data_IF_339005859680
#
_entry.id   IF_339005859680
#
_cell.length_a   1.000
_cell.length_b   1.000
_cell.length_c   1.000
_cell.angle_alpha   90.00
_cell.angle_beta   90.00
_cell.angle_gamma   90.00
#
_symmetry.space_group_name_H-M   'P 1'
#
loop_
_entity.id
_entity.type
_entity.pdbx_description
1 polymer ?
#
# COMPACT_ATOMS: atom_id res chain seq x y z
N UNK A 1 -12.32 18.01 21.18
CA UNK A 1 -11.05 17.67 21.23
C UNK A 1 -10.90 16.59 20.00
N UNK A 2 -11.67 15.99 19.67
CA UNK A 2 -11.14 14.56 18.65
C UNK A 2 -11.44 15.20 17.30
N UNK A 3 -11.79 15.98 16.51
CA UNK A 3 -11.37 16.46 15.49
C UNK A 3 -10.03 17.48 15.10
N UNK A 4 -9.47 17.73 16.09
CA UNK A 4 -7.94 17.91 15.64
C UNK A 4 -7.22 17.31 15.27
N UNK A 5 -7.34 16.03 15.81
CA UNK A 5 -6.16 14.76 15.50
C UNK A 5 -6.69 14.10 14.35
N UNK A 6 -7.64 14.27 13.68
CA UNK A 6 -8.52 13.58 12.51
C UNK A 6 -7.54 13.23 11.13
N UNK A 7 -6.22 14.09 10.84
CA UNK A 7 -5.52 14.09 9.76
C UNK A 7 -3.71 13.69 10.67
N UNK A 8 -3.96 12.80 11.73
CA UNK A 8 -2.94 12.89 13.32
C UNK A 8 -2.72 11.19 12.11
N UNK A 9 -1.83 10.75 11.84
CA UNK A 9 -1.43 9.53 11.45
C UNK A 9 -0.94 8.55 12.51
N UNK A 10 -0.18 9.03 13.69
CA UNK A 10 -0.57 8.19 14.74
C UNK A 10 -1.44 7.95 15.22
N UNK A 11 -2.35 8.96 15.72
CA UNK A 11 -3.54 8.97 16.56
C UNK A 11 -4.66 8.01 15.89
N UNK A 12 -5.09 8.00 14.41
CA UNK A 12 -5.33 7.15 13.30
C UNK A 12 -4.99 5.35 13.40
N UNK A 13 -4.02 5.59 13.17
CA UNK A 13 -3.07 4.03 13.63
C UNK A 13 -3.52 3.24 15.18
N UNK A 14 -3.93 4.55 16.31
CA UNK A 14 -4.51 4.04 17.63
C UNK A 14 -5.73 3.93 17.28
N UNK A 15 -6.62 3.96 16.20
CA UNK A 15 -8.23 3.84 16.16
C UNK A 15 -8.54 2.58 15.51
N UNK A 16 -9.16 2.06 15.91
CA UNK A 16 -9.65 0.29 15.39
C UNK A 16 -10.12 0.80 14.18
N UNK A 17 -10.91 1.60 14.17
CA UNK A 17 -11.51 1.66 12.38
C UNK A 17 -10.87 2.25 11.39
N UNK A 18 -10.09 3.71 11.93
CA UNK A 18 -9.42 4.13 11.02
C UNK A 18 -8.22 3.51 9.93
N UNK A 19 -8.26 3.76 9.05
CA UNK A 19 -7.16 3.39 7.90
C UNK A 19 -6.77 5.33 7.82
N UNK A 20 -5.16 4.98 7.05
CA UNK A 20 -4.58 6.28 7.06
C UNK A 20 -5.36 6.77 5.62
N UNK A 21 -6.03 6.38 4.66
CA UNK A 21 -6.52 6.90 3.77
C UNK A 21 -8.21 6.61 3.81
N UNK A 22 -9.05 8.20 3.65
CA UNK A 22 -10.45 7.64 4.25
C UNK A 22 -11.04 7.28 3.14
N UNK A 23 -10.49 6.92 1.64
CA UNK A 23 -11.42 6.79 0.90
C UNK A 23 -12.02 5.20 1.44
N UNK A 24 -10.73 4.61 1.83
CA UNK A 24 -11.24 3.48 2.62
C UNK A 24 -11.66 3.03 3.93
N UNK A 25 -12.67 3.58 3.92
CA UNK A 25 -13.37 3.72 5.44
C UNK A 25 -14.74 4.11 4.82
N UNK A 26 -15.49 5.42 4.96
CA UNK A 26 -16.78 5.43 4.32
C UNK A 26 -17.00 7.16 4.23
N UNK A 27 -17.18 7.28 3.07
CA UNK A 27 -17.83 8.97 2.36
C UNK A 27 -18.91 9.31 2.88
N UNK A 28 -19.70 8.56 3.56
CA UNK A 28 -20.99 9.39 4.55
C UNK A 28 -20.78 9.45 5.91
N UNK A 29 -19.74 9.44 6.33
CA UNK A 29 -19.17 9.41 7.27
C UNK A 29 -17.53 10.42 8.10
N UNK A 30 -17.41 11.28 6.80
CA UNK A 30 -16.48 11.86 6.83
C UNK A 30 -16.79 13.29 7.78
N UNK A 31 -15.57 13.95 8.65
CA UNK A 31 -15.65 14.95 9.71
C UNK A 31 -16.53 15.83 8.63
N UNK A 32 -15.76 16.24 7.40
CA UNK A 32 -16.12 17.42 6.94
C UNK A 32 -17.46 17.66 6.49
N UNK A 33 -17.99 16.66 5.82
CA UNK A 33 -19.37 16.62 5.82
C UNK A 33 -20.24 15.67 6.77
N UNK A 34 -20.61 15.97 7.87
CA UNK A 34 -21.57 15.43 8.51
C UNK A 34 -23.19 15.24 7.83
N UNK A 35 -23.30 14.21 7.34
CA UNK A 35 -24.29 13.60 6.70
C UNK A 35 -25.55 13.08 7.70
N UNK A 36 -26.84 13.54 8.06
CA UNK A 36 -27.67 12.86 8.67
C UNK A 36 -27.97 11.46 8.99
N UNK A 37 -27.09 10.54 8.27
CA UNK A 37 -26.37 9.33 8.57
C UNK A 37 -25.21 9.02 8.20
N UNK A 38 -24.91 8.15 9.31
CA UNK A 38 -23.25 7.90 8.87
C UNK A 38 -23.34 5.83 8.99
N UNK A 39 -22.58 5.54 7.86
CA UNK A 39 -23.06 3.68 7.53
C UNK A 39 -21.87 3.16 8.15
N UNK A 40 -21.76 1.66 7.52
CA UNK A 40 -20.33 0.83 8.31
C UNK A 40 -19.53 1.44 7.06
N UNK A 41 -19.61 1.54 6.13
CA UNK A 41 -18.76 1.76 4.62
C UNK A 41 -18.08 0.41 4.84
N UNK A 42 -16.43 0.52 4.46
CA UNK A 42 -15.97 -0.97 4.56
C UNK A 42 -14.78 -1.11 5.72
N UNK A 43 -15.63 -0.10 6.98
CA UNK A 43 -14.41 -0.54 8.01
C UNK A 43 -15.47 -1.82 8.86
N UNK A 44 -14.43 -2.70 9.01
CA UNK A 44 -15.04 -4.12 9.91
C UNK A 44 -15.97 -4.04 10.81
N UNK A 45 -16.71 -5.22 11.03
CA UNK A 45 -17.80 -5.14 11.62
C UNK A 45 -17.26 -5.12 13.12
N UNK A 46 -16.55 -5.90 13.21
CA UNK A 46 -15.79 -6.51 14.70
C UNK A 46 -14.23 -6.32 14.29
N UNK A 47 -13.97 -6.20 15.43
CA UNK A 47 -12.37 -6.21 15.71
C UNK A 47 -11.55 -6.98 16.96
N UNK A 48 -10.60 -7.76 17.02
CA UNK A 48 -9.86 -8.41 18.13
C UNK A 48 -8.75 -7.60 18.27
N UNK A 49 -8.42 -6.85 19.49
CA UNK A 49 -7.16 -6.65 19.62
C UNK A 49 -6.26 -7.55 19.79
N UNK A 50 -5.20 -8.12 18.75
CA UNK A 50 -4.16 -8.98 19.04
C UNK A 50 -2.83 -8.15 20.16
N UNK A 51 -2.81 -9.07 20.94
CA UNK A 51 -1.08 -8.56 21.43
C UNK A 51 -0.28 -10.00 22.36
N UNK A 52 -1.21 -11.27 21.64
CA UNK A 52 -0.57 -12.51 21.81
C UNK A 52 -0.61 -12.96 20.78
N UNK A 53 0.39 -13.63 20.22
CA UNK A 53 0.16 -14.80 19.66
C UNK A 53 -1.13 -15.71 19.37
N UNK A 54 -1.70 -16.33 20.56
CA UNK A 54 -2.49 -16.26 20.57
C UNK A 54 -3.84 -16.17 20.32
N UNK A 55 -3.87 -14.22 20.37
CA UNK A 55 -5.50 -13.92 20.14
C UNK A 55 -5.32 -14.12 18.75
N UNK A 56 -4.07 -14.30 17.88
CA UNK A 56 -4.14 -14.37 16.46
C UNK A 56 -4.81 -15.92 15.89
N UNK A 57 -3.93 -16.71 16.43
CA UNK A 57 -4.75 -18.40 16.23
C UNK A 57 -5.89 -18.60 16.48
N UNK A 58 -6.68 -18.07 17.60
CA UNK A 58 -7.85 -18.32 18.31
C UNK A 58 -9.07 -17.26 17.03
N UNK A 59 -8.31 -15.91 16.81
CA UNK A 59 -8.95 -15.21 15.89
C UNK A 59 -9.40 -16.33 13.97
N UNK A 60 -7.86 -16.69 13.78
CA UNK A 60 -7.97 -17.07 12.61
C UNK A 60 -9.19 -18.41 12.69
N UNK A 61 -8.85 -18.99 13.65
CA UNK A 61 -9.45 -20.27 13.89
C UNK A 61 -11.36 -20.07 13.91
N UNK A 62 -11.60 -19.03 14.75
CA UNK A 62 -13.02 -18.76 14.69
C UNK A 62 -13.60 -18.28 13.50
N UNK A 63 -12.42 -17.76 12.46
CA UNK A 63 -12.74 -17.13 11.25
C UNK A 63 -12.81 -17.67 10.36
N UNK A 64 -12.32 -19.09 10.14
CA UNK A 64 -12.37 -20.34 9.40
C UNK A 64 -13.91 -20.79 10.04
N UNK A 65 -13.96 -21.57 11.09
CA UNK A 65 -14.76 -21.95 11.92
C UNK A 65 -16.05 -21.35 11.20
N UNK A 66 -16.55 -20.18 11.12
CA UNK A 66 -17.69 -19.29 11.30
C UNK A 66 -17.63 -18.76 9.64
N UNK A 67 -17.09 -19.03 8.98
CA UNK A 67 -16.97 -18.81 7.48
C UNK A 67 -17.26 -17.27 7.38
N UNK A 68 -16.16 -16.58 8.41
CA UNK A 68 -16.27 -15.42 8.58
C UNK A 68 -14.83 -14.80 7.40
N UNK A 69 -15.12 -13.62 6.94
CA UNK A 69 -14.24 -12.60 6.34
C UNK A 69 -12.96 -12.45 6.87
N UNK A 70 -11.84 -12.49 6.87
CA UNK A 70 -11.17 -11.85 8.25
C UNK A 70 -10.13 -10.91 7.24
N UNK A 71 -9.98 -9.90 7.87
CA UNK A 71 -9.21 -8.76 7.76
C UNK A 71 -7.95 -8.60 8.62
N UNK A 72 -6.66 -8.26 7.87
CA UNK A 72 -5.64 -7.92 8.99
C UNK A 72 -5.30 -6.54 8.99
N UNK A 73 -5.14 -5.88 10.02
CA UNK A 73 -4.35 -4.37 10.52
C UNK A 73 -3.49 -4.46 10.83
N UNK A 74 -2.30 -3.81 10.45
CA UNK A 74 -1.80 -3.15 11.28
C UNK A 74 -1.67 -1.45 11.81
N UNK A 75 -1.56 -0.35 10.90
CA UNK A 75 -1.55 0.89 10.95
C UNK A 75 -2.90 1.06 9.98
N UNK A 76 -2.88 0.24 9.35
CA UNK A 76 -4.06 1.06 8.40
C UNK A 76 -3.76 1.87 7.52
N UNK A 77 -1.73 2.02 6.75
CA UNK A 77 -1.82 2.33 5.97
C UNK A 77 -1.49 1.83 4.27
N UNK A 78 -2.44 0.68 4.17
CA UNK A 78 -2.49 0.32 2.71
C UNK A 78 -3.11 1.28 1.58
N UNK A 79 -2.67 1.93 0.61
CA UNK A 79 -3.16 2.41 -0.46
C UNK A 79 -4.13 2.11 -0.93
N UNK A 80 -3.90 0.62 -1.56
CA UNK A 80 -4.91 -0.27 -2.40
C UNK A 80 -6.17 -1.03 -1.33
N UNK A 81 -6.11 -0.51 0.01
CA UNK A 81 -7.47 -1.03 0.99
C UNK A 81 -7.24 -2.81 1.39
N UNK A 82 -6.73 -3.07 1.27
CA UNK A 82 -6.37 -4.87 1.90
C UNK A 82 -6.30 -4.63 3.11
N UNK A 83 -6.14 -4.00 4.12
CA UNK A 83 -6.54 -3.95 5.32
C UNK A 83 -8.05 -3.31 5.95
N UNK A 84 -8.88 -3.52 5.44
CA UNK A 84 -10.28 -3.16 5.55
C UNK A 84 -11.52 -3.81 4.33
N UNK A 85 -12.68 -3.96 5.18
CA UNK A 85 -13.53 -4.59 4.43
C UNK A 85 -15.06 -4.46 4.66
N UNK A 86 -15.78 -4.14 4.46
CA UNK A 86 -17.84 -4.33 4.63
C UNK A 86 -17.88 -6.10 5.33
N UNK A 87 -18.50 -6.03 6.21
CA UNK A 87 -19.01 -7.08 6.71
C UNK A 87 -17.67 -8.24 7.26
N UNK A 88 -15.97 -7.70 7.65
CA UNK A 88 -15.52 -8.67 7.94
C UNK A 88 -15.13 -8.79 9.27
N UNK A 89 -14.70 -9.72 9.79
CA UNK A 89 -13.49 -9.58 11.42
C UNK A 89 -12.22 -9.25 11.15
N UNK A 90 -11.60 -7.71 11.75
CA UNK A 90 -10.30 -7.53 11.81
C UNK A 90 -9.34 -8.17 13.12
N UNK A 91 -8.71 -8.27 12.45
CA UNK A 91 -7.76 -8.90 13.35
C UNK A 91 -6.41 -7.76 13.17
N UNK A 92 -6.28 -6.94 14.37
CA UNK A 92 -6.26 -6.03 14.42
C UNK A 92 -4.38 -5.94 15.48
N UNK A 93 -3.04 -6.22 14.91
CA UNK A 93 -1.84 -6.34 15.48
C UNK A 93 -1.20 -4.69 15.54
N UNK A 94 -1.98 -3.65 16.48
CA UNK A 94 -1.11 -2.60 15.88
C UNK A 94 -0.09 -2.75 17.60
N UNK A 95 -0.61 -3.27 18.70
CA UNK A 95 0.31 -3.20 20.25
C UNK A 95 0.88 -4.60 20.03
N UNK A 96 0.85 -5.69 18.64
CA UNK A 96 1.95 -6.28 18.91
C UNK A 96 3.49 -5.83 18.42
N UNK A 97 4.12 -5.25 19.04
CA UNK A 97 5.19 -4.10 19.55
C UNK A 97 6.80 -4.59 19.82
N UNK A 98 6.64 -6.27 19.83
CA UNK A 98 7.89 -6.81 20.56
C UNK A 98 9.06 -7.06 19.76
N UNK A 99 10.21 -6.28 20.34
CA UNK A 99 11.40 -6.20 18.96
C UNK A 99 12.75 -6.81 19.75
N UNK A 100 13.35 -7.72 18.93
CA UNK A 100 14.54 -8.08 19.54
C UNK A 100 15.76 -7.77 18.79
N UNK A 101 16.87 -7.09 19.05
CA UNK A 101 18.26 -6.32 18.07
C UNK A 101 18.81 -8.02 17.83
N UNK A 102 19.33 -7.79 16.63
CA UNK A 102 19.85 -8.80 16.43
C UNK A 102 21.50 -8.19 15.70
N UNK A 103 22.80 -8.43 16.95
CA UNK A 103 23.46 -7.66 17.08
C UNK A 103 24.61 -7.72 15.30
N UNK A 104 23.76 -7.90 14.81
CA UNK A 104 24.58 -8.15 13.35
C UNK A 104 24.84 -7.46 11.95
N UNK A 105 24.36 -6.31 11.91
CA UNK A 105 23.40 -5.49 11.15
C UNK A 105 24.75 -4.38 10.31
N UNK A 106 25.02 -4.19 9.31
CA UNK A 106 26.62 -3.29 8.55
C UNK A 106 25.50 -3.05 8.04
N UNK A 107 24.67 -1.82 8.00
CA UNK A 107 24.19 -0.51 7.23
C UNK A 107 25.48 0.16 6.80
N UNK A 108 25.17 0.55 5.00
CA UNK A 108 26.36 1.09 4.28
C UNK A 108 25.16 2.55 4.68
N UNK A 109 25.63 3.74 4.83
CA UNK A 109 24.89 5.00 4.83
C UNK A 109 25.70 5.00 3.39
N UNK A 110 24.97 5.37 2.62
CA UNK A 110 25.03 5.55 1.22
C UNK A 110 24.69 7.12 1.18
N UNK A 111 23.86 8.11 1.59
CA UNK A 111 23.82 9.10 1.50
C UNK A 111 24.35 9.67 2.78
N UNK A 112 25.02 10.71 2.75
CA UNK A 112 24.59 11.80 4.30
C UNK A 112 24.30 13.28 3.97
N UNK A 113 23.43 14.10 3.61
CA UNK A 113 23.16 14.91 3.09
C UNK A 113 23.08 15.84 4.77
N UNK A 114 24.12 16.87 4.89
CA UNK A 114 24.27 18.06 5.45
C UNK A 114 23.04 18.85 4.95
N UNK A 115 21.70 19.00 5.56
CA UNK A 115 20.87 20.32 5.86
C UNK A 115 21.07 20.61 6.82
N UNK A 116 21.58 22.03 6.49
CA UNK A 116 21.92 23.15 7.79
C UNK A 116 20.46 23.90 7.87
N UNK A 117 19.73 23.64 8.76
CA UNK A 117 18.54 24.12 9.62
C UNK A 117 18.89 25.38 10.34
N UNK A 118 18.26 26.70 9.88
CA UNK A 118 17.79 27.85 10.31
C UNK A 118 18.18 27.70 12.11
N UNK A 119 16.71 27.20 12.14
CA UNK A 119 16.90 26.53 14.14
C UNK A 119 16.34 25.07 14.48
N UNK A 120 16.63 24.77 15.50
CA UNK A 120 16.69 23.39 15.65
C UNK A 120 14.99 23.06 15.79
N UNK A 121 14.11 24.22 15.79
CA UNK A 121 12.60 24.01 15.73
C UNK A 121 12.59 24.36 13.86
N UNK A 122 13.31 24.66 13.07
CA UNK A 122 12.62 24.70 11.49
C UNK A 122 13.65 23.00 11.50
N UNK A 123 14.56 22.68 11.66
CA UNK A 123 14.24 21.20 11.77
C UNK A 123 13.16 20.72 12.00
N UNK A 124 12.80 20.45 13.25
CA UNK A 124 11.72 19.63 13.86
C UNK A 124 10.34 19.93 12.71
N UNK A 125 10.40 21.16 12.41
CA UNK A 125 9.54 21.25 10.63
C UNK A 125 9.38 20.99 9.82
N UNK A 126 10.44 20.69 9.41
CA UNK A 126 11.12 20.39 8.28
C UNK A 126 11.10 18.84 7.77
N UNK A 127 11.79 18.08 9.06
CA UNK A 127 12.08 16.95 9.70
C UNK A 127 11.36 15.90 10.10
N UNK A 128 10.63 16.33 10.79
CA UNK A 128 9.07 15.79 11.01
C UNK A 128 8.01 16.20 9.76
N UNK A 129 8.78 15.10 8.88
CA UNK A 129 8.04 14.63 7.72
C UNK A 129 6.78 14.16 8.16
N UNK A 130 5.96 15.37 8.83
CA UNK A 130 4.43 14.31 8.39
C UNK A 130 4.40 13.73 6.84
N UNK A 131 4.73 12.39 6.89
CA UNK A 131 4.24 11.67 6.44
C UNK A 131 3.01 11.65 6.15
N UNK A 132 2.69 12.72 5.46
CA UNK A 132 1.40 13.43 5.01
C UNK A 132 0.71 12.08 4.51
N UNK A 133 -0.22 11.10 5.51
CA UNK A 133 -0.76 10.05 5.68
C UNK A 133 -2.02 10.67 6.69
N UNK A 134 -3.62 9.79 6.30
CA UNK A 134 -4.38 11.10 6.60
C UNK A 134 -5.06 11.82 5.46
N UNK A 135 -4.68 11.58 4.30
CA UNK A 135 -5.74 12.10 3.45
C UNK A 135 -6.07 10.99 1.97
N UNK A 136 -6.94 11.56 1.22
CA UNK A 136 -7.14 10.65 0.45
C UNK A 136 -6.21 10.66 -0.62
N UNK A 137 -5.61 10.04 -1.28
CA UNK A 137 -4.93 9.76 -2.46
C UNK A 137 -4.42 8.48 -2.96
N UNK A 138 -4.04 8.06 -4.32
CA UNK A 138 -3.10 6.98 -4.76
C UNK A 138 -2.68 7.51 -4.81
N UNK A 139 -1.32 5.77 -5.36
CA UNK A 139 0.07 5.78 -5.97
C UNK A 139 0.09 5.15 -7.04
N UNK A 140 0.86 5.37 -7.11
CA UNK A 140 1.52 4.12 -8.36
C UNK A 140 3.17 3.92 -8.31
N UNK A 141 4.04 2.92 -8.50
CA UNK A 141 5.26 3.07 -7.87
C UNK A 141 5.93 2.24 -9.20
N UNK A 142 7.34 2.22 -9.50
CA UNK A 142 8.32 1.25 -9.84
C UNK A 142 9.84 1.04 -9.04
N UNK A 143 9.93 -0.12 -9.21
CA UNK A 143 11.59 -0.44 -8.91
C UNK A 143 12.51 -0.21 -9.62
N UNK A 144 13.27 0.74 -10.00
CA UNK A 144 14.52 1.04 -10.94
C UNK A 144 15.73 0.42 -10.63
N UNK A 145 16.07 -0.59 -11.51
CA UNK A 145 17.26 -1.38 -11.31
C UNK A 145 18.79 -0.29 -11.17
N UNK A 146 19.52 -0.26 -10.45
CA UNK A 146 20.81 0.52 -10.80
C UNK A 146 21.38 0.49 -12.07
N UNK A 147 21.07 -0.97 -13.04
CA UNK A 147 21.77 -0.59 -14.13
C UNK A 147 21.02 0.46 -14.82
N UNK A 148 19.66 0.99 -14.64
CA UNK A 148 19.10 1.97 -15.61
C UNK A 148 19.65 3.34 -14.98
N UNK A 149 19.82 3.57 -13.64
CA UNK A 149 20.14 4.67 -13.20
C UNK A 149 22.13 5.00 -13.59
N UNK A 150 22.58 3.83 -13.77
CA UNK A 150 23.77 3.70 -14.01
C UNK A 150 24.20 4.38 -15.46
N UNK A 151 23.35 3.75 -16.36
CA UNK A 151 23.47 3.52 -17.63
C UNK A 151 22.80 4.44 -18.65
N UNK A 152 21.53 5.01 -17.51
CA UNK A 152 20.68 5.81 -18.77
C UNK A 152 20.35 7.09 -17.82
N UNK A 153 21.03 7.74 -16.77
CA UNK A 153 20.69 8.46 -16.01
C UNK A 153 19.95 9.71 -16.33
N UNK A 154 20.72 10.54 -17.96
CA UNK A 154 20.19 11.31 -18.57
C UNK A 154 18.63 10.99 -19.12
N UNK A 155 18.39 9.88 -19.58
CA UNK A 155 16.56 9.14 -19.59
C UNK A 155 16.04 9.28 -18.58
N UNK A 156 16.44 8.45 -17.55
CA UNK A 156 15.74 8.66 -16.71
C UNK A 156 15.48 10.26 -15.76
N UNK A 157 16.07 11.00 -15.81
CA UNK A 157 16.11 12.69 -15.87
C UNK A 157 15.03 13.53 -16.29
N UNK A 158 15.19 12.48 -17.73
CA UNK A 158 14.30 13.74 -18.70
C UNK A 158 13.08 12.60 -17.99
N UNK A 159 12.34 11.67 -18.10
CA UNK A 159 11.26 11.22 -17.45
C UNK A 159 10.68 11.50 -16.26
N UNK A 160 11.81 11.88 -15.04
CA UNK A 160 11.59 12.59 -13.81
C UNK A 160 10.82 14.01 -14.38
N UNK A 161 11.63 14.98 -15.06
CA UNK A 161 11.44 16.22 -15.51
C UNK A 161 9.99 16.26 -16.24
N UNK A 162 9.38 15.16 -17.21
CA UNK A 162 8.06 15.16 -17.35
C UNK A 162 7.39 14.95 -16.64
N UNK A 163 7.35 13.87 -15.89
CA UNK A 163 6.12 13.73 -14.71
C UNK A 163 6.27 15.05 -13.81
N UNK A 164 7.00 15.91 -13.74
CA UNK A 164 6.97 17.17 -12.74
C UNK A 164 6.58 17.99 -13.22
N UNK A 165 6.88 18.05 -15.07
CA UNK A 165 6.01 19.20 -15.77
C UNK A 165 4.24 18.97 -15.98
N UNK A 166 3.80 17.47 -16.05
CA UNK A 166 2.61 17.04 -15.73
C UNK A 166 1.71 16.77 -14.96
N UNK A 167 2.49 17.19 -13.99
CA UNK A 167 2.28 17.24 -12.81
C UNK A 167 0.92 18.04 -12.20
N UNK A 168 -0.30 18.05 -11.40
CA UNK A 168 -1.22 18.67 -11.32
C UNK A 168 -1.27 18.75 -9.71
N UNK A 169 -2.40 19.97 -9.59
CA UNK A 169 -2.57 19.77 -8.13
C UNK A 169 -2.71 19.55 -7.29
N UNK A 170 -1.88 18.64 -5.88
CA UNK A 170 -1.95 17.73 -4.81
C UNK A 170 -1.42 16.22 -5.65
N UNK A 171 -0.41 16.38 -6.28
CA UNK A 171 0.64 15.64 -6.57
C UNK A 171 2.47 15.51 -6.25
N UNK A 172 2.92 14.61 -6.15
CA UNK A 172 4.21 14.09 -5.75
C UNK A 172 4.77 13.36 -6.08
N UNK A 173 5.70 13.63 -6.76
CA UNK A 173 6.61 12.48 -6.92
C UNK A 173 8.03 12.07 -5.93
N UNK A 174 8.14 10.79 -5.55
CA UNK A 174 8.84 10.50 -4.27
C UNK A 174 9.78 9.63 -4.86
N UNK A 175 11.20 9.83 -4.93
CA UNK A 175 12.45 8.70 -5.29
C UNK A 175 12.89 8.55 -4.19
N UNK A 176 12.92 7.43 -3.92
CA UNK A 176 13.30 7.01 -2.15
C UNK A 176 14.76 5.21 -2.97
N UNK A 177 15.82 5.62 -1.93
CA UNK A 177 16.84 4.57 -2.51
C UNK A 177 16.84 3.76 -1.49
N UNK A 178 16.29 2.37 -2.31
CA UNK A 178 15.92 0.87 -1.43
C UNK A 178 17.40 -0.06 -1.68
N UNK A 179 18.71 0.62 -2.39
CA UNK A 179 19.49 -0.73 -2.68
C UNK A 179 20.23 -0.78 -1.38
N UNK A 180 21.26 -1.95 -1.32
CA UNK A 180 22.32 -2.49 -0.25
C UNK A 180 21.87 -3.31 1.08
N UNK A 181 22.73 -3.90 1.45
CA UNK A 181 22.49 -5.03 2.36
C UNK A 181 21.61 -6.12 2.31
N UNK A 182 20.61 -6.57 3.16
CA UNK A 182 19.60 -7.73 2.69
C UNK A 182 18.59 -7.48 2.00
N UNK A 183 18.65 -5.96 1.13
CA UNK A 183 17.56 -6.21 0.01
C UNK A 183 18.03 -6.45 -1.35
N UNK A 184 19.57 -6.21 -1.44
CA UNK A 184 20.26 -7.07 -2.91
C UNK A 184 20.86 -8.34 -2.31
N UNK A 185 20.13 -8.59 -1.26
CA UNK A 185 20.78 -10.03 -0.68
C UNK A 185 19.93 -11.30 -1.09
N UNK A 186 20.60 -12.24 -2.66
CA UNK A 186 20.32 -13.49 -3.28
C UNK A 186 20.03 -14.31 -2.58
N UNK A 187 20.57 -14.73 -1.57
CA UNK A 187 20.86 -16.17 -0.89
C UNK A 187 19.49 -16.50 -0.68
N UNK A 188 18.46 -15.85 -0.06
CA UNK A 188 17.49 -16.55 0.07
C UNK A 188 16.08 -16.00 -1.16
N UNK A 189 16.51 -17.80 -1.92
CA UNK A 189 15.60 -17.42 -2.84
C UNK A 189 14.46 -18.31 -3.19
N UNK A 190 13.59 -18.09 -1.38
CA UNK A 190 12.38 -18.48 -1.01
C UNK A 190 11.51 -17.74 -0.60
N UNK A 191 11.79 -16.10 -0.85
CA UNK A 191 10.60 -15.26 -0.01
C UNK A 191 9.29 -15.13 -0.94
N UNK A 192 8.05 -14.58 -0.72
CA UNK A 192 7.14 -14.22 -1.77
C UNK A 192 7.67 -12.29 -2.50
N UNK A 193 8.77 -11.87 -2.32
CA UNK A 193 9.21 -10.50 -2.82
C UNK A 193 9.38 -10.53 -4.20
N UNK A 194 8.93 -10.12 -4.88
CA UNK A 194 9.46 -9.60 -6.91
C UNK A 194 10.69 -9.54 -6.69
N UNK A 195 11.67 -10.97 -7.07
CA UNK A 195 13.52 -10.89 -7.16
C UNK A 195 13.96 -9.28 -7.61
N UNK A 196 13.01 -8.38 -8.61
CA UNK A 196 13.81 -6.85 -8.92
C UNK A 196 13.85 -6.39 -7.80
N UNK A 197 13.66 -6.51 -6.18
CA UNK A 197 13.91 -5.83 -4.93
C UNK A 197 15.95 -5.77 -4.99
N UNK A 198 16.16 -7.12 -5.57
CA UNK A 198 18.15 -7.26 -5.06
C UNK A 198 18.68 -6.48 -6.24
N UNK A 199 17.88 -5.77 -7.44
CA UNK A 199 18.71 -5.11 -7.96
C UNK A 199 18.15 -3.78 -8.15
N UNK A 200 17.35 -3.60 -7.27
CA UNK A 200 16.44 -2.15 -7.41
C UNK A 200 17.25 -0.62 -7.10
N UNK A 201 17.91 0.27 -7.20
CA UNK A 201 18.64 1.59 -6.84
C UNK A 201 17.28 2.08 -5.92
N UNK A 202 16.30 2.38 -6.88
CA UNK A 202 15.73 3.84 -6.37
C UNK A 202 14.17 2.91 -6.52
N UNK A 203 13.54 3.06 -6.00
CA UNK A 203 11.65 3.06 -5.48
C UNK A 203 11.23 4.71 -5.94
N UNK A 204 10.87 4.46 -7.45
CA UNK A 204 9.90 6.11 -7.33
C UNK A 204 8.68 5.43 -7.35
N UNK A 205 7.85 6.48 -7.11
CA UNK A 205 6.24 6.36 -6.80
C UNK A 205 5.96 7.72 -6.99
N UNK A 206 4.96 7.83 -7.38
CA UNK A 206 3.94 9.23 -7.66
C UNK A 206 2.56 9.13 -6.98
N UNK A 207 2.34 10.06 -6.33
CA UNK A 207 0.80 10.22 -5.63
C UNK A 207 0.64 11.08 -6.51
N UNK A 208 -1.07 10.90 -6.04
CA UNK A 208 -2.02 11.88 -6.02
C UNK A 208 -3.23 11.39 -5.69
N UNK A 209 -2.82 12.73 -4.78
CA UNK A 209 -4.36 13.49 -3.60
C UNK A 209 -5.79 14.27 -3.56
N UNK A 210 -6.77 14.13 -3.29
CA UNK A 210 -7.72 14.92 -3.33
C UNK A 210 -8.39 15.05 -1.97
N UNK A 211 -9.19 16.00 -2.37
CA UNK A 211 -10.12 16.74 -1.09
C UNK A 211 -11.19 15.84 -0.47
N UNK A 212 -11.71 15.78 0.72
CA UNK A 212 -12.76 14.85 1.34
C UNK A 212 -13.88 15.06 0.42
N UNK A 213 -14.15 16.05 -0.30
CA UNK A 213 -15.79 16.16 -1.15
C UNK A 213 -15.61 16.31 -1.98
N UNK A 214 -13.90 15.44 -3.07
CA UNK A 214 -14.35 15.25 -4.48
C UNK A 214 -15.22 14.14 -4.97
N UNK A 215 -15.46 14.52 -6.06
CA UNK A 215 -16.07 14.24 -6.71
C UNK A 215 -15.79 12.80 -7.62
N UNK A 216 -16.62 11.75 -7.54
CA UNK A 216 -16.14 10.55 -8.02
C UNK A 216 -15.62 10.75 -9.40
N UNK A 217 -15.73 11.65 -10.18
CA UNK A 217 -15.25 11.97 -11.76
C UNK A 217 -14.01 12.28 -11.52
N UNK A 218 -13.53 13.11 -10.28
CA UNK A 218 -12.12 13.34 -10.48
C UNK A 218 -11.55 12.64 -9.30
N UNK A 219 -11.61 11.42 -8.47
CA UNK A 219 -11.50 10.11 -7.98
C UNK A 219 -10.81 9.48 -9.04
N UNK A 220 -11.64 9.20 -10.06
CA UNK A 220 -11.77 8.52 -11.23
C UNK A 220 -10.41 8.62 -12.12
N UNK A 221 -10.71 10.25 -12.56
CA UNK A 221 -9.61 11.01 -13.23
C UNK A 221 -8.17 10.78 -12.74
N UNK A 222 -8.14 11.04 -11.22
CA UNK A 222 -6.96 10.83 -10.52
C UNK A 222 -6.22 9.25 -10.56
N UNK A 223 -6.87 8.14 -10.94
CA UNK A 223 -6.42 7.06 -11.35
C UNK A 223 -5.81 7.15 -12.44
N UNK A 224 -6.78 7.50 -13.62
CA UNK A 224 -6.37 7.75 -14.42
C UNK A 224 -4.92 8.41 -14.75
N UNK A 225 -4.60 9.62 -13.99
CA UNK A 225 -3.20 10.15 -14.23
C UNK A 225 -2.36 9.01 -13.28
N UNK A 226 -2.46 8.58 -12.51
CA UNK A 226 -1.56 7.70 -11.91
C UNK A 226 -0.87 6.53 -12.94
N UNK A 227 -1.91 6.01 -13.17
CA UNK A 227 -1.37 4.53 -14.88
C UNK A 227 -0.92 5.79 -15.44
N UNK A 228 -1.09 6.85 -16.22
CA UNK A 228 -0.31 7.47 -17.01
C UNK A 228 1.13 8.11 -17.12
N UNK A 229 1.44 8.36 -15.72
CA UNK A 229 2.52 8.80 -15.06
C UNK A 229 3.43 7.73 -14.71
N UNK A 230 3.08 6.69 -14.36
CA UNK A 230 3.49 5.04 -13.84
C UNK A 230 4.22 4.72 -15.57
N UNK A 231 3.58 4.85 -16.17
CA UNK A 231 3.69 3.96 -17.77
C UNK A 231 4.73 5.15 -18.33
N UNK A 232 5.02 5.99 -18.02
CA UNK A 232 6.40 6.84 -18.62
C UNK A 232 7.60 6.16 -17.93
N UNK A 233 7.25 5.37 -16.55
CA UNK A 233 8.57 4.89 -15.99
C UNK A 233 8.96 3.63 -17.05
N UNK A 234 7.92 2.70 -17.05
CA UNK A 234 8.26 1.51 -17.72
C UNK A 234 8.82 1.88 -19.62
N UNK A 235 9.03 3.20 -19.99
CA UNK A 235 9.64 3.84 -21.16
C UNK A 235 11.14 3.61 -20.83
N UNK A 236 11.40 3.83 -19.52
CA UNK A 236 12.54 3.52 -19.59
C UNK A 236 13.64 2.43 -19.31
N UNK A 237 12.88 1.62 -19.30
CA UNK A 237 13.64 0.04 -19.05
C UNK A 237 12.80 -1.20 -19.95
N UNK A 238 12.97 -1.17 -21.24
CA UNK A 238 12.50 -1.70 -21.80
C UNK A 238 10.89 -2.20 -22.15
N UNK A 239 10.04 -1.43 -21.47
CA UNK A 239 8.98 -1.99 -21.24
C UNK A 239 8.59 -2.58 -20.10
N UNK A 240 7.60 -3.82 -19.53
CA UNK A 240 7.08 -4.52 -18.52
C UNK A 240 8.20 -5.20 -17.97
N UNK A 241 9.68 -4.95 -17.77
CA UNK A 241 10.01 -5.91 -16.94
C UNK A 241 10.59 -5.50 -15.68
N UNK A 242 9.56 -3.40 -14.90
CA UNK A 242 10.15 -3.35 -13.76
C UNK A 242 9.09 -4.05 -13.19
N UNK A 243 9.65 -4.31 -11.72
CA UNK A 243 8.61 -4.41 -10.63
C UNK A 243 8.10 -3.21 -9.83
N UNK A 244 6.98 -3.19 -9.50
CA UNK A 244 6.67 -2.48 -8.09
C UNK A 244 6.18 -2.75 -7.10
N UNK A 245 6.55 -2.14 -5.94
CA UNK A 245 6.12 -2.20 -4.64
C UNK A 245 4.61 -2.31 -4.40
N UNK A 246 3.96 -4.24 -3.83
CA UNK A 246 2.89 -3.86 -4.02
C UNK A 246 1.83 -3.18 -3.14
N UNK A 247 2.14 -2.50 -2.04
CA UNK A 247 1.67 -1.35 -1.17
C UNK A 247 1.25 -0.15 -1.56
N UNK A 248 2.25 -0.15 -3.00
CA UNK A 248 2.09 1.29 -3.20
C UNK A 248 1.96 1.40 -5.36
N UNK A 249 1.38 0.16 -5.35
CA UNK A 249 1.08 -0.21 -7.00
C UNK A 249 0.13 0.55 -7.46
N UNK A 250 0.14 0.60 -8.73
CA UNK A 250 -1.20 1.54 -9.12
C UNK A 250 -2.36 0.94 -9.38
N UNK A 251 -3.40 1.05 -8.51
CA UNK A 251 -4.85 0.35 -8.61
C UNK A 251 -5.18 -0.67 -10.34
N UNK A 252 -4.58 0.30 -10.96
CA UNK A 252 -4.98 -0.56 -12.05
C UNK A 252 -3.50 -0.91 -13.24
N UNK A 253 -2.39 -0.86 -12.67
CA UNK A 253 -1.29 -2.01 -12.71
C UNK A 253 -1.68 -3.09 -13.50
N UNK A 254 -1.01 -2.77 -15.05
CA UNK A 254 -1.14 -4.14 -15.75
C UNK A 254 0.11 -4.77 -15.08
N UNK A 255 -0.40 -6.21 -15.86
CA UNK A 255 0.08 -7.24 -15.57
C UNK A 255 1.06 -7.87 -14.19
N UNK A 256 0.08 -7.31 -13.13
CA UNK A 256 0.36 -6.88 -11.54
C UNK A 256 0.78 -8.21 -11.54
N UNK A 257 0.55 -9.53 -11.71
CA UNK A 257 0.86 -10.69 -11.16
C UNK A 257 2.45 -10.46 -11.17
N UNK A 258 3.13 -10.03 -12.40
CA UNK A 258 4.46 -9.87 -12.83
C UNK A 258 5.35 -9.29 -12.00
N UNK A 259 4.37 -7.76 -11.73
CA UNK A 259 4.83 -6.62 -11.25
C UNK A 259 5.12 -6.45 -9.75
N UNK A 260 4.17 -7.47 -9.16
CA UNK A 260 3.97 -8.09 -7.77
C UNK A 260 5.09 -9.16 -7.51
N UNK A 261 5.29 -10.27 -7.76
CA UNK A 261 5.94 -11.39 -8.08
C UNK A 261 6.54 -11.35 -8.63
N UNK A 262 6.81 -11.09 -9.60
CA UNK A 262 8.35 -11.75 -10.48
C UNK A 262 7.66 -12.67 -11.80
N UNK A 263 8.73 -13.17 -12.34
CA UNK A 263 7.95 -14.78 -12.92
C UNK A 263 6.46 -15.25 -12.79
N UNK A 264 6.50 -15.86 -14.10
CA UNK A 264 4.98 -16.42 -13.89
C UNK A 264 5.44 -17.67 -13.28
N UNK A 265 6.63 -18.54 -13.15
CA UNK A 265 7.19 -19.59 -12.43
C UNK A 265 6.72 -19.51 -10.98
N UNK A 266 7.52 -18.20 -10.32
CA UNK A 266 7.31 -17.83 -9.09
C UNK A 266 5.95 -17.65 -8.40
N UNK A 267 4.91 -17.17 -9.59
CA UNK A 267 3.93 -16.49 -9.02
C UNK A 267 2.79 -18.15 -8.87
N UNK A 268 2.75 -18.86 -10.21
CA UNK A 268 2.38 -20.39 -10.32
C UNK A 268 2.75 -21.27 -8.73
N UNK A 269 4.31 -20.91 -8.47
CA UNK A 269 4.63 -21.65 -6.90
C UNK A 269 3.87 -20.95 -5.58
N UNK A 270 3.92 -19.66 -5.84
CA UNK A 270 3.02 -18.95 -4.38
C UNK A 270 1.35 -19.36 -4.49
N UNK A 271 0.84 -19.58 -5.65
CA UNK A 271 -0.69 -19.80 -5.65
C UNK A 271 -0.49 -21.51 -5.39
N UNK A 272 0.19 -22.57 -5.42
CA UNK A 272 -0.12 -23.76 -5.22
C UNK A 272 0.60 -23.59 -3.76
N UNK A 273 1.04 -23.13 -3.40
CA UNK A 273 1.38 -23.38 -1.53
C UNK A 273 0.15 -22.00 -1.25
N UNK A 274 -0.44 -21.12 -1.63
CA UNK A 274 -1.37 -20.15 -1.12
C UNK A 274 -3.05 -22.26 -1.54
N UNK A 275 -3.14 -22.67 -2.19
CA UNK A 275 -3.77 -23.89 -2.63
C UNK A 275 -4.02 -24.72 -1.34
N UNK A 276 -3.16 -24.97 -1.44
CA UNK A 276 -2.33 -26.25 -0.22
C UNK A 276 -2.80 -25.69 1.35
N UNK A 277 -2.22 -24.46 1.64
CA UNK A 277 -2.32 -24.46 3.20
C UNK A 277 -3.76 -23.17 3.54
N UNK A 278 -4.62 -23.08 2.34
CA UNK A 278 -5.68 -21.78 2.67
C UNK A 278 -6.63 -22.31 1.41
N UNK A 279 -6.90 -23.79 1.36
CA UNK A 279 -8.17 -23.76 0.18
C UNK A 279 -8.99 -23.45 0.54
N UNK A 280 -9.41 -22.96 1.71
CA UNK A 280 -11.09 -22.38 1.43
C UNK A 280 -11.21 -20.66 1.68
N UNK A 281 -9.83 -19.96 1.00
CA UNK A 281 -9.55 -18.87 1.07
C UNK A 281 -10.20 -17.65 2.23
N UNK A 282 -9.47 -18.07 3.46
CA UNK A 282 -10.45 -17.34 4.88
C UNK A 282 -9.50 -16.28 4.99
N UNK A 283 -7.80 -15.99 4.75
CA UNK A 283 -7.22 -15.06 4.45
C UNK A 283 -8.12 -13.98 3.01
N UNK A 284 -8.22 -13.06 2.87
CA UNK A 284 -8.80 -12.09 1.59
C UNK A 284 -8.58 -11.03 1.72
N UNK A 285 -8.29 -10.97 0.03
CA UNK A 285 -7.64 -9.11 -0.43
C UNK A 285 -8.93 -8.53 -1.12
N UNK A 286 -8.60 -7.49 -0.81
CA UNK A 286 -9.81 -6.17 -1.05
C UNK A 286 -9.33 -5.33 -2.32
N UNK A 287 -7.84 -5.55 -2.88
CA UNK A 287 -7.07 -4.35 -3.89
C UNK A 287 -8.23 -4.72 -4.86
N UNK A 288 -7.95 -3.33 -5.74
CA UNK A 288 -7.89 -2.95 -7.19
C UNK A 288 -7.55 -4.30 -8.69
N UNK A 289 -6.50 -5.56 -8.01
CA UNK A 289 -6.58 -6.46 -8.95
C UNK A 289 -7.48 -7.56 -8.86
N UNK A 290 -8.12 -8.24 -9.64
CA UNK A 290 -8.29 -9.52 -10.12
C UNK A 290 -7.42 -10.08 -10.21
N UNK A 291 -6.62 -11.35 -9.60
CA UNK A 291 -7.21 -12.41 -8.76
C UNK A 291 -6.31 -12.80 -8.33
N UNK A 292 -5.91 -12.74 -6.85
CA UNK A 292 -4.72 -13.90 -6.50
C UNK A 292 -4.67 -15.30 -6.34
N UNK A 293 -5.94 -16.18 -6.83
CA UNK A 293 -6.42 -17.39 -7.41
C UNK A 293 -7.38 -17.97 -7.23
N UNK A 294 -8.54 -16.98 -6.91
CA UNK A 294 -10.17 -17.72 -7.01
C UNK A 294 -11.27 -18.71 -6.64
N UNK A 295 -11.88 -18.56 -5.80
CA UNK A 295 -13.51 -19.24 -6.11
C UNK A 295 -14.12 -18.18 -5.95
N UNK A 296 -14.37 -17.18 -6.31
CA UNK A 296 -16.10 -16.68 -6.76
C UNK A 296 -16.39 -15.38 -6.83
N UNK A 297 -16.06 -14.53 -7.74
CA UNK A 297 -15.88 -13.18 -7.78
C UNK A 297 -17.68 -12.17 -7.39
N UNK A 298 -17.71 -10.99 -7.70
CA UNK A 298 -17.27 -9.72 -8.70
C UNK A 298 -16.81 -8.56 -8.33
N UNK A 299 -17.54 -7.08 -8.29
CA UNK A 299 -17.12 -5.58 -7.74
C UNK A 299 -18.17 -4.88 -7.44
N UNK A 300 -18.12 -3.93 -6.48
CA UNK A 300 -17.91 -2.29 -7.18
C UNK A 300 -16.78 -1.68 -6.36
N UNK A 301 -16.64 -0.38 -7.19
CA UNK A 301 -15.56 0.73 -6.63
C UNK A 301 -15.49 2.10 -5.43
N UNK A 302 -16.76 2.05 -5.29
CA UNK A 302 -16.85 2.97 -4.26
C UNK A 302 -18.24 2.65 -2.64
N UNK A 303 -17.86 3.27 -1.87
CA UNK A 303 -19.22 2.63 -1.16
C UNK A 303 -20.57 3.44 -1.22
N UNK A 304 -21.12 2.65 -2.56
CA UNK A 304 -22.56 2.52 -2.45
C UNK A 304 -22.90 1.45 -1.71
N UNK A 305 -23.83 1.48 -0.46
CA UNK A 305 -24.22 0.61 0.23
C UNK A 305 -25.28 -0.87 -0.56
N UNK A 306 -25.08 -0.79 -1.66
CA UNK A 306 -26.05 -1.53 -2.86
C UNK A 306 -25.01 -2.32 -3.94
N UNK A 307 -25.03 -3.67 -3.22
CA UNK A 307 -24.99 -5.03 -4.48
C UNK A 307 -23.45 -5.25 -5.04
N UNK A 308 -22.93 -6.19 -5.18
CA UNK A 308 -22.08 -6.79 -6.28
C UNK A 308 -20.84 -7.39 -5.46
N UNK A 309 -21.41 -8.63 -5.47
CA UNK A 309 -20.42 -10.04 -5.35
C UNK A 309 -18.59 -9.98 -5.28
N UNK A 310 -18.27 -10.88 -4.40
CA UNK A 310 -16.79 -11.70 -4.27
C UNK A 310 -15.74 -10.89 -4.32
N UNK A 311 -14.73 -10.99 -3.72
CA UNK A 311 -12.94 -11.57 -3.94
C UNK A 311 -12.43 -11.71 -2.69
N UNK A 312 -11.65 -13.41 -2.55
CA UNK A 312 -10.95 -13.98 -1.76
C UNK A 312 -9.26 -13.75 -2.01
N UNK A 313 -8.28 -13.74 -0.70
CA UNK A 313 -6.59 -13.42 -1.08
C UNK A 313 -6.00 -14.92 -0.40
N UNK A 314 -4.80 -14.77 -0.63
CA UNK A 314 -3.87 -15.37 0.47
C UNK A 314 -3.49 -15.25 1.45
#
# INVERSE_FOLDING_TARGET
>A
MRHIRWTDSSWRSDQVGAMQYFSWENVSCSISNIKSSCTQGSIPVFAVNATWPEHIRATIQFASTNNLRLVIKATGHDLLGRSTAFGSLLLWLHYMKNMTLIPQYSSVMVLQYRMLFLSLLYYFYVLNEIDPTSYNGIVGSRLIPETIVRNQTDTLAQAFLQMKRQSLSFSQLTISMVSGGQASNTSNKYNSVNPAWHTALLHVFYAKGWPDDASVELQQASAVQISRQIQMLDTLANGDQLACYMNEADPNEPNWQHRFFGSQTLYNRLKSVKQKYDPSGLFVDNGYHGDPYDAKSTRSPFPDGTTGSGFQLV
#
